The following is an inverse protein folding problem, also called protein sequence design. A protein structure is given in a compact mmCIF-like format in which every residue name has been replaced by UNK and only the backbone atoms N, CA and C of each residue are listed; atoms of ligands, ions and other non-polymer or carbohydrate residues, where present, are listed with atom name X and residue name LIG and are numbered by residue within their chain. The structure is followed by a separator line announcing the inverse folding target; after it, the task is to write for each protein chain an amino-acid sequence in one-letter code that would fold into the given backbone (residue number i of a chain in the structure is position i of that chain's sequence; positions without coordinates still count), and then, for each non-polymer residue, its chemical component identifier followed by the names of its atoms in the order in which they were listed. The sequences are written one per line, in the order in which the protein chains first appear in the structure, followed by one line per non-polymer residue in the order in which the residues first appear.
data_IF_666529340968
#
_entry.id   IF_666529340968
#
_cell.length_a   1.000
_cell.length_b   1.000
_cell.length_c   1.000
_cell.angle_alpha   90.00
_cell.angle_beta   90.00
_cell.angle_gamma   90.00
#
_symmetry.space_group_name_H-M   'P 1'
#
loop_
_entity.id
_entity.type
_entity.pdbx_description
1 polymer ?
#
# COMPACT_ATOMS: atom_id res chain seq x y z
N UNK A 1 -10.08 7.14 6.80
CA UNK A 1 -9.23 6.11 7.50
C UNK A 1 -9.92 4.95 7.75
N UNK A 2 -9.48 3.78 7.90
CA UNK A 2 -10.43 2.38 8.10
C UNK A 2 -9.37 1.84 9.21
N UNK A 3 -9.71 1.22 10.36
CA UNK A 3 -8.87 0.52 10.99
C UNK A 3 -8.34 -0.13 10.43
N UNK A 4 -6.20 -0.63 11.16
CA UNK A 4 -6.09 -1.59 10.37
C UNK A 4 -6.40 -2.77 10.42
N UNK A 5 -6.35 -4.29 9.79
CA UNK A 5 -7.13 -5.48 10.26
C UNK A 5 -5.83 -6.28 11.76
N UNK A 6 -6.64 -6.45 12.84
CA UNK A 6 -6.42 -6.87 14.33
C UNK A 6 -6.38 -8.47 14.33
N UNK A 7 -5.23 -9.41 14.31
CA UNK A 7 -5.48 -10.95 14.13
C UNK A 7 -5.70 -11.40 15.54
N UNK A 8 -5.35 -10.86 16.54
CA UNK A 8 -5.51 -10.68 17.75
C UNK A 8 -5.63 -9.64 18.29
N UNK A 9 -6.64 -10.45 19.72
CA UNK A 9 -7.36 -8.93 20.07
C UNK A 9 -6.34 -8.71 21.48
N UNK A 10 -5.97 -7.53 22.02
CA UNK A 10 -5.40 -6.69 23.14
C UNK A 10 -6.02 -6.32 23.90
N UNK A 11 -6.09 -6.26 25.09
CA UNK A 11 -6.73 -5.35 26.08
C UNK A 11 -8.06 -6.11 26.43
N UNK A 12 -9.21 -5.22 26.14
CA UNK A 12 -10.00 -5.43 26.62
C UNK A 12 -10.93 -5.71 25.29
N UNK A 13 -10.18 -5.73 23.98
CA UNK A 13 -10.74 -6.16 22.88
C UNK A 13 -12.09 -7.51 22.52
N UNK A 14 -13.08 -7.56 22.29
CA UNK A 14 -13.71 -8.63 21.94
C UNK A 14 -12.91 -9.94 21.30
N UNK A 15 -13.48 -10.84 21.85
CA UNK A 15 -12.36 -12.26 20.74
C UNK A 15 -12.84 -12.05 19.14
N UNK A 16 -14.31 -11.39 18.99
CA UNK A 16 -14.58 -11.46 17.00
C UNK A 16 -14.29 -9.92 17.05
N UNK A 17 -13.23 -9.06 17.38
CA UNK A 17 -12.62 -8.25 16.81
C UNK A 17 -12.27 -8.26 15.59
N UNK A 18 -11.82 -9.03 14.76
CA UNK A 18 -11.15 -9.31 13.67
C UNK A 18 -12.57 -9.11 12.72
N UNK A 19 -13.36 -10.11 13.31
CA UNK A 19 -14.78 -10.03 12.70
C UNK A 19 -15.26 -8.92 12.13
N UNK A 20 -15.50 -8.17 13.04
CA UNK A 20 -16.24 -6.83 13.29
C UNK A 20 -15.34 -5.70 12.74
N UNK A 21 -14.13 -6.01 12.26
CA UNK A 21 -13.36 -4.92 11.55
C UNK A 21 -13.53 -5.39 10.14
N UNK A 22 -13.47 -6.66 9.78
CA UNK A 22 -13.41 -7.18 8.78
C UNK A 22 -14.97 -6.36 8.17
N UNK A 23 -16.22 -6.84 8.36
CA UNK A 23 -17.41 -6.41 8.26
C UNK A 23 -17.29 -4.99 8.08
N UNK A 24 -16.96 -4.22 8.93
CA UNK A 24 -17.22 -2.74 8.67
C UNK A 24 -15.82 -2.28 7.36
N UNK A 25 -14.92 -2.56 7.37
CA UNK A 25 -14.21 -2.09 5.77
C UNK A 25 -14.94 -2.65 4.58
N UNK A 26 -15.51 -3.98 4.34
CA UNK A 26 -16.42 -4.32 3.79
C UNK A 26 -17.66 -3.41 3.26
N UNK A 27 -17.85 -3.00 4.15
CA UNK A 27 -19.54 -2.44 4.07
C UNK A 27 -19.36 -0.61 3.50
N UNK A 28 -18.05 -0.56 3.47
CA UNK A 28 -17.11 1.03 2.77
C UNK A 28 -16.72 0.09 1.65
N UNK A 29 -16.02 -0.85 1.55
CA UNK A 29 -15.14 -0.88 0.07
C UNK A 29 -16.22 -1.83 -1.04
N UNK A 30 -17.30 -2.24 -0.34
CA UNK A 30 -18.57 -2.84 -2.28
C UNK A 30 -19.22 -1.76 -2.16
N UNK A 31 -18.92 -0.68 -1.91
CA UNK A 31 -19.39 1.11 -2.83
C UNK A 31 -19.01 0.88 -4.37
N UNK A 32 -19.19 1.07 -5.12
CA UNK A 32 -18.75 1.06 -6.66
C UNK A 32 -17.69 2.66 -6.69
N UNK A 33 -18.19 3.49 -6.13
CA UNK A 33 -17.58 4.69 -5.84
C UNK A 33 -15.88 4.57 -5.02
N UNK A 34 -16.49 3.98 -4.10
CA UNK A 34 -14.92 3.97 -3.25
C UNK A 34 -13.48 3.47 -4.15
N UNK A 35 -12.85 4.06 -4.00
CA UNK A 35 -11.46 3.62 -4.79
C UNK A 35 -10.79 2.86 -3.32
N UNK A 36 -10.32 2.00 -3.65
CA UNK A 36 -9.46 1.19 -2.52
C UNK A 36 -7.79 1.48 -2.33
N UNK A 37 -7.26 1.83 -1.53
CA UNK A 37 -5.81 1.54 -1.67
C UNK A 37 -5.03 0.54 -0.61
N UNK A 38 -4.87 -0.68 -0.92
CA UNK A 38 -4.90 -1.62 -0.52
C UNK A 38 -3.30 -1.51 -0.27
N UNK A 39 -2.91 -1.28 1.21
CA UNK A 39 -1.48 -1.07 1.28
C UNK A 39 -0.72 -2.20 1.89
N UNK A 40 -0.08 -2.85 1.34
CA UNK A 40 0.75 -4.11 1.95
C UNK A 40 2.30 -3.83 2.04
N UNK A 41 3.05 -4.20 3.57
CA UNK A 41 4.35 -4.05 3.85
C UNK A 41 4.57 -4.89 2.64
N UNK A 42 6.11 -4.86 2.27
CA UNK A 42 7.16 -5.60 1.14
C UNK A 42 7.48 -6.68 1.99
N UNK A 43 7.55 -6.29 3.11
CA UNK A 43 8.53 -7.87 3.90
C UNK A 43 7.26 -8.83 4.47
N UNK A 44 5.98 -7.97 4.36
CA UNK A 44 5.28 -9.71 4.36
C UNK A 44 5.15 -10.32 3.02
N UNK A 45 4.61 -11.96 3.50
CA UNK A 45 3.79 -12.45 1.99
C UNK A 45 2.56 -12.16 2.03
N UNK A 46 2.79 -10.95 0.21
CA UNK A 46 1.65 -10.74 -0.74
C UNK A 46 0.58 -11.63 -0.44
N UNK A 47 0.82 -12.96 -0.70
CA UNK A 47 -0.48 -14.12 -1.00
C UNK A 47 -1.26 -13.70 0.67
N UNK A 48 -0.90 -13.55 1.63
CA UNK A 48 -1.24 -13.51 2.84
C UNK A 48 -1.78 -12.38 3.26
N UNK A 49 -2.09 -10.89 2.35
CA UNK A 49 -1.97 -9.66 2.58
C UNK A 49 -3.96 -9.74 2.74
N UNK A 50 -4.29 -9.20 3.94
CA UNK A 50 -5.82 -9.41 4.37
C UNK A 50 -6.50 -8.22 3.32
N UNK A 51 -5.46 -6.88 3.15
CA UNK A 51 -5.93 -5.99 2.23
C UNK A 51 -6.10 -6.11 0.86
N UNK A 52 -5.21 -6.86 0.31
CA UNK A 52 -5.58 -7.29 -1.22
C UNK A 52 -6.31 -8.62 -1.08
N UNK A 53 -6.81 -9.35 -0.37
CA UNK A 53 -7.94 -10.18 0.02
C UNK A 53 -9.37 -9.62 -0.46
N UNK A 54 -9.75 -8.43 0.58
CA UNK A 54 -10.58 -8.11 0.87
C UNK A 54 -10.70 -7.16 -0.21
N UNK A 55 -9.47 -6.52 -0.89
CA UNK A 55 -9.70 -5.63 -2.30
C UNK A 55 -10.36 -6.26 -3.35
N UNK A 56 -9.73 -7.55 -3.65
CA UNK A 56 -10.41 -8.71 -4.72
C UNK A 56 -11.40 -9.12 -4.24
N UNK A 57 -11.90 -9.10 -3.41
CA UNK A 57 -13.51 -9.83 -3.09
C UNK A 57 -14.55 -8.72 -3.22
N UNK A 58 -14.08 -7.50 -3.04
CA UNK A 58 -14.73 -6.43 -3.18
C UNK A 58 -14.92 -5.98 -4.60
N UNK A 59 -13.40 -5.88 -5.33
CA UNK A 59 -13.03 -5.56 -6.51
C UNK A 59 -12.29 -6.44 -7.73
N UNK A 60 -13.30 -7.29 -8.01
CA UNK A 60 -12.50 -8.99 -8.41
C UNK A 60 -11.68 -8.42 -9.87
N UNK A 61 -12.28 -7.71 -10.95
CA UNK A 61 -11.54 -6.56 -11.80
C UNK A 61 -10.78 -5.61 -11.77
N UNK A 62 -10.00 -5.72 -10.24
CA UNK A 62 -9.13 -4.54 -10.00
C UNK A 62 -8.94 -3.12 -10.70
N UNK A 63 -10.54 -2.94 -11.05
CA UNK A 63 -10.44 -1.34 -11.57
C UNK A 63 -10.54 0.06 -10.48
N UNK A 64 -10.96 -0.30 -9.48
CA UNK A 64 -10.94 0.75 -8.38
C UNK A 64 -9.75 0.56 -7.54
N UNK A 65 -9.23 -0.66 -7.43
CA UNK A 65 -7.73 -0.69 -6.35
C UNK A 65 -6.54 -0.69 -7.30
N UNK A 66 -5.85 0.24 -6.20
CA UNK A 66 -4.38 0.55 -6.41
C UNK A 66 -3.74 -0.07 -5.19
N UNK A 67 -2.60 -1.20 -5.22
CA UNK A 67 -1.94 -1.76 -4.56
C UNK A 67 -0.26 -0.22 -3.71
N UNK A 68 -0.79 -0.35 -2.63
CA UNK A 68 0.77 0.35 -2.26
C UNK A 68 1.37 -0.40 -1.56
N UNK A 69 2.61 -0.37 -2.14
CA UNK A 69 3.57 -1.36 -1.49
C UNK A 69 4.76 -0.31 -0.48
N UNK A 70 4.83 -0.35 1.10
CA UNK A 70 5.48 0.22 2.08
C UNK A 70 6.48 -0.91 2.48
N UNK A 71 7.56 0.33 3.18
CA UNK A 71 8.54 -0.94 4.12
C UNK A 71 9.66 -1.03 2.88
N UNK A 72 9.74 -1.14 1.55
CA UNK A 72 10.73 -1.45 0.75
C UNK A 72 11.73 -1.36 1.05
N UNK A 73 12.10 -0.34 1.92
CA UNK A 73 13.78 0.19 2.98
C UNK A 73 14.50 -1.06 3.19
N UNK A 74 13.36 -2.20 4.28
CA UNK A 74 13.74 -2.63 5.64
C UNK A 74 13.20 -4.28 4.56
N UNK A 75 13.61 -5.03 3.56
CA UNK A 75 13.35 -5.63 2.91
C UNK A 75 14.44 -6.62 3.33
N UNK A 76 14.56 -7.92 3.26
CA UNK A 76 15.61 -8.94 3.79
C UNK A 76 17.21 -8.74 2.51
N UNK A 77 18.06 -9.12 2.86
CA UNK A 77 19.10 -8.75 1.54
C UNK A 77 18.64 -9.96 0.25
N UNK A 78 18.55 -9.74 -0.60
CA UNK A 78 18.85 -10.33 -1.83
C UNK A 78 17.12 -11.21 -2.12
N UNK A 79 16.53 -10.32 -1.43
CA UNK A 79 14.85 -9.97 -2.01
C UNK A 79 14.56 -8.93 -2.79
N UNK A 80 13.63 -8.64 -3.92
CA UNK A 80 13.56 -7.35 -4.01
C UNK A 80 11.49 -7.36 -4.48
N UNK A 81 10.64 -6.16 -4.17
CA UNK A 81 9.51 -6.09 -4.43
C UNK A 81 9.29 -5.68 -6.40
N UNK A 82 10.26 -6.14 -7.09
CA UNK A 82 10.50 -5.57 -8.58
C UNK A 82 9.00 -6.20 -9.16
N UNK A 83 8.63 -7.38 -9.27
CA UNK A 83 7.83 -8.45 -9.61
C UNK A 83 6.22 -7.75 -9.12
N UNK A 84 6.18 -7.59 -7.60
CA UNK A 84 4.93 -6.88 -7.19
C UNK A 84 5.13 -5.87 -7.74
N UNK A 85 5.76 -4.43 -7.62
CA UNK A 85 5.34 -3.26 -8.18
C UNK A 85 5.09 -3.58 -9.82
N UNK A 86 5.60 -4.52 -10.68
CA UNK A 86 4.91 -4.70 -12.01
C UNK A 86 3.77 -5.66 -12.13
N UNK A 87 2.83 -5.90 -10.92
CA UNK A 87 1.82 -6.30 -11.31
C UNK A 87 2.15 -7.69 -11.53
N UNK A 88 2.97 -8.52 -11.94
CA UNK A 88 3.09 -9.82 -12.19
C UNK A 88 2.72 -10.90 -10.98
N UNK A 89 2.47 -10.53 -9.94
CA UNK A 89 2.21 -11.67 -8.85
C UNK A 89 0.23 -11.83 -8.67
N UNK A 90 -0.01 -10.36 -8.50
CA UNK A 90 -1.08 -10.13 -8.43
C UNK A 90 -1.60 -9.18 -9.57
N UNK A 91 -2.37 -9.28 -10.63
CA UNK A 91 -2.84 -8.13 -11.50
C UNK A 91 -3.71 -7.03 -11.23
N UNK A 92 -3.67 -6.17 -10.71
CA UNK A 92 -4.32 -4.98 -10.30
C UNK A 92 -4.26 -3.89 -12.22
N UNK A 93 -5.63 -3.85 -12.25
CA UNK A 93 -5.51 -2.51 -13.43
C UNK A 93 -5.12 -1.39 -13.30
N UNK A 94 -5.17 -0.73 -12.05
CA UNK A 94 -4.80 0.25 -11.67
C UNK A 94 -3.21 0.60 -11.32
N UNK A 95 -2.65 -0.88 -11.27
CA UNK A 95 -1.26 -1.26 -10.72
C UNK A 95 -1.00 -1.13 -9.51
N UNK A 96 0.53 -1.08 -9.45
CA UNK A 96 1.10 -0.36 -8.06
C UNK A 96 1.91 0.56 -7.56
N UNK A 97 1.77 1.04 -6.30
CA UNK A 97 3.12 1.82 -6.39
C UNK A 97 3.36 1.87 -5.29
N UNK A 98 5.01 2.01 -5.53
CA UNK A 98 5.97 1.68 -3.94
C UNK A 98 5.95 2.88 -3.42
N UNK A 99 6.35 3.13 -1.95
CA UNK A 99 5.98 4.26 -1.52
C UNK A 99 7.13 4.26 0.00
N UNK A 100 7.95 4.91 0.22
CA UNK A 100 9.27 4.67 1.44
C UNK A 100 8.57 6.21 2.38
N UNK A 101 8.01 5.66 3.39
CA UNK A 101 7.64 6.32 4.66
C UNK A 101 8.77 6.66 5.33
N UNK A 102 8.57 7.94 6.57
CA UNK A 102 9.36 7.99 7.27
C UNK A 102 9.76 6.96 8.51
N UNK A 103 10.97 6.47 8.96
CA UNK A 103 11.17 5.78 9.77
C UNK A 103 10.43 5.83 10.75
N UNK A 104 10.94 5.13 12.29
CA UNK A 104 10.18 5.69 13.68
C UNK A 104 11.47 6.60 14.18
N UNK A 105 12.68 6.19 13.35
CA UNK A 105 13.80 7.21 13.96
C UNK A 105 13.58 8.86 13.40
N UNK A 106 13.33 8.76 12.22
CA UNK A 106 13.16 10.09 11.21
C UNK A 106 11.97 11.16 12.23
N UNK A 107 11.20 10.19 13.00
CA UNK A 107 9.82 11.25 13.49
C UNK A 107 10.41 11.25 14.53
N UNK A 108 10.93 10.70 15.23
CA UNK A 108 11.79 11.01 16.47
C UNK A 108 12.94 12.22 15.96
N UNK A 109 13.43 12.58 15.36
CA UNK A 109 14.64 13.61 15.08
C UNK A 109 13.79 14.58 14.19
N UNK A 110 12.13 14.27 13.87
CA UNK A 110 11.69 15.52 13.52
C UNK A 110 11.72 15.43 12.09
N UNK A 111 12.23 14.50 11.44
CA UNK A 111 13.13 14.96 9.64
C UNK A 111 11.62 15.84 9.07
N UNK A 112 11.84 16.48 8.38
CA UNK A 112 10.84 17.32 7.79
C UNK A 112 10.24 16.74 6.53
N UNK A 113 8.76 16.48 6.15
CA UNK A 113 8.31 16.14 4.89
C UNK A 113 9.43 16.14 3.51
N UNK A 114 9.86 17.39 3.34
CA UNK A 114 10.82 17.62 2.33
C UNK A 114 11.59 16.53 2.05
N UNK A 115 12.35 16.58 3.11
CA UNK A 115 13.43 16.19 3.45
C UNK A 115 13.60 14.19 3.18
N UNK A 116 12.18 14.23 3.54
CA UNK A 116 11.77 12.36 3.45
C UNK A 116 11.32 12.61 2.01
N UNK A 117 10.31 13.15 1.36
CA UNK A 117 10.45 13.02 -0.22
C UNK A 117 11.79 12.91 -0.85
N UNK A 118 12.49 14.11 -0.83
CA UNK A 118 13.91 13.76 -1.07
C UNK A 118 14.76 12.11 -1.20
N UNK A 119 14.75 11.66 0.18
CA UNK A 119 15.38 10.56 0.36
C UNK A 119 14.82 9.30 -0.48
N UNK A 120 13.27 9.32 -0.57
CA UNK A 120 12.31 8.54 -1.32
C UNK A 120 13.28 8.55 -2.84
N UNK A 121 12.79 9.50 -3.13
CA UNK A 121 13.45 9.88 -4.61
C UNK A 121 14.49 9.17 -4.84
N UNK A 122 15.63 9.47 -3.87
CA UNK A 122 17.03 8.84 -3.96
C UNK A 122 17.12 7.28 -3.77
N UNK A 123 15.86 6.79 -3.21
CA UNK A 123 15.80 4.93 -2.64
C UNK A 123 15.77 4.80 -4.46
N UNK A 124 14.49 5.11 -4.65
CA UNK A 124 14.27 4.62 -6.00
C UNK A 124 15.07 4.91 -7.32
N UNK A 125 15.76 5.86 -7.42
CA UNK A 125 16.75 6.15 -8.56
C UNK A 125 17.98 5.37 -8.03
N UNK A 126 18.10 4.96 -6.76
CA UNK A 126 20.14 4.54 -6.41
C UNK A 126 19.93 3.20 -6.41
N UNK A 127 18.42 2.40 -6.07
CA UNK A 127 18.44 0.76 -6.33
C UNK A 127 18.84 0.58 -7.41
N UNK A 128 19.12 -0.16 -8.47
CA UNK A 128 19.31 -0.77 -9.80
C UNK A 128 18.12 -1.63 -9.97
N UNK A 129 17.71 -2.05 -8.68
CA UNK A 129 16.26 -2.99 -8.76
C UNK A 129 14.96 -2.01 -9.48
N UNK A 130 14.97 -1.08 -8.74
CA UNK A 130 14.04 -0.49 -8.77
C UNK A 130 14.36 1.26 -9.47
N UNK A 131 15.45 1.52 -10.39
CA UNK A 131 15.59 2.36 -10.73
C UNK A 131 14.62 3.35 -12.13
N UNK A 132 14.54 1.51 -12.84
CA UNK A 132 13.43 1.58 -13.89
C UNK A 132 12.17 1.72 -13.92
N UNK A 133 11.63 1.87 -12.29
CA UNK A 133 10.25 1.58 -11.85
C UNK A 133 10.49 3.65 -10.82
N UNK A 134 11.21 4.12 -10.52
CA UNK A 134 11.36 5.31 -10.06
C UNK A 134 10.30 6.47 -10.58
N UNK A 135 10.09 6.67 -11.70
CA UNK A 135 8.57 7.22 -12.44
C UNK A 135 7.16 6.82 -12.05
N UNK A 136 7.12 5.56 -11.45
CA UNK A 136 6.11 5.46 -10.87
C UNK A 136 6.15 4.89 -9.42
N UNK A 137 6.66 5.34 -9.17
CA UNK A 137 7.18 4.97 -7.25
C UNK A 137 7.37 6.35 -6.52
N UNK A 138 6.97 6.41 -5.32
CA UNK A 138 6.91 7.57 -4.53
C UNK A 138 5.41 8.21 -4.21
N UNK A 139 5.76 8.98 -3.01
CA UNK A 139 4.24 9.19 -2.86
C UNK A 139 3.59 10.66 -3.87
N UNK A 140 4.71 11.05 -4.17
CA UNK A 140 4.42 12.13 -5.53
C UNK A 140 3.70 11.54 -6.79
N UNK A 141 4.30 10.47 -7.03
CA UNK A 141 3.81 9.61 -8.20
C UNK A 141 2.15 8.83 -7.16
N UNK A 142 1.90 8.50 -5.99
CA UNK A 142 0.77 7.74 -5.40
C UNK A 142 -0.27 8.82 -5.45
N UNK A 143 0.00 10.54 -4.92
CA UNK A 143 -0.70 11.50 -4.89
C UNK A 143 -1.35 12.17 -6.37
N UNK A 144 -0.17 11.78 -7.31
CA UNK A 144 -0.86 11.96 -8.92
C UNK A 144 -1.51 10.90 -9.37
N UNK A 145 -1.80 9.95 -9.13
CA UNK A 145 -2.29 8.57 -9.42
C UNK A 145 -3.49 8.43 -9.24
N UNK A 146 -3.66 8.94 -7.25
CA UNK A 146 -5.34 9.68 -6.95
C UNK A 146 -6.04 10.21 -7.47
N UNK A 147 -5.41 11.34 -7.86
CA UNK A 147 -6.02 12.82 -8.24
C UNK A 147 -6.39 12.93 -10.23
N UNK A 148 -5.81 11.27 -10.64
CA UNK A 148 -6.30 11.08 -12.06
C UNK A 148 -7.65 10.16 -12.07
N UNK A 149 -7.77 9.66 -11.27
CA UNK A 149 -8.44 8.19 -10.78
C UNK A 149 -9.70 8.90 -9.89
N UNK A 150 -9.59 9.72 -9.31
CA UNK A 150 -10.76 11.11 -8.79
C UNK A 150 -11.80 11.27 -9.53
N UNK A 151 -11.53 11.77 -10.68
CA UNK A 151 -12.47 12.21 -11.81
C UNK A 151 -13.02 10.84 -12.90
N UNK A 152 -12.93 9.62 -11.80
CA UNK A 152 -13.24 8.36 -12.93
C UNK A 152 -14.74 8.15 -11.77
N UNK A 153 -14.74 8.33 -10.94
CA UNK A 153 -15.88 8.22 -9.51
C UNK A 153 -17.16 8.49 -10.06
N UNK A 154 -17.60 9.74 -11.04
CA UNK A 154 -18.98 10.32 -11.24
C UNK A 154 -19.41 9.47 -12.11
#
# INVERSE_FOLDING_TARGET
DLPGITKVPVGDQPSDIEARIRTMIMSYIKEPSCLILAVTPANSDLANSDALQMAGVADPDGNRTIGVITKLDIMDRGTDARNLLLGKVIPLRLGYVGVVNRSQEDIQMNRSIKDALVAEEKFFRSRPVYSGLADSCGIPQLAKKLNQVEPLCH
#
